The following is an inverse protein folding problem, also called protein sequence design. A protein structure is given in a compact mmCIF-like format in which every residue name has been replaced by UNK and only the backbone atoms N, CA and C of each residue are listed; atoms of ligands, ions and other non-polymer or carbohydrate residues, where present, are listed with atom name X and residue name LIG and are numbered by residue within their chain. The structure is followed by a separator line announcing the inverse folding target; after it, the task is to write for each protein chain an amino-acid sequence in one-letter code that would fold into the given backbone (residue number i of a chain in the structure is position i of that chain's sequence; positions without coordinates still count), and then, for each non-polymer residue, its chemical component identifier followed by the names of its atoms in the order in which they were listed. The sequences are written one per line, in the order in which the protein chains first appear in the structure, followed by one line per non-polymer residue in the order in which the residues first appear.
data_IF_319309698654
#
_entry.id   IF_319309698654
#
_cell.length_a   1.000
_cell.length_b   1.000
_cell.length_c   1.000
_cell.angle_alpha   90.00
_cell.angle_beta   90.00
_cell.angle_gamma   90.00
#
_symmetry.space_group_name_H-M   'P 1'
#
loop_
_entity.id
_entity.type
_entity.pdbx_description
1 polymer ?
#
# COMPACT_ATOMS: atom_id res chain seq x y z
N UNK A 1 3.99 -4.55 19.23
CA UNK A 1 1.70 -4.07 19.18
C UNK A 1 2.36 -3.32 18.01
N UNK A 2 1.13 -4.49 16.49
CA UNK A 2 0.88 -3.97 15.44
C UNK A 2 0.18 -2.24 15.74
N UNK A 3 0.96 -1.03 14.59
CA UNK A 3 1.01 0.64 14.37
C UNK A 3 -0.15 0.51 13.91
N UNK A 4 -1.41 0.93 14.86
CA UNK A 4 -2.87 0.44 14.49
C UNK A 4 -3.09 1.69 13.46
N UNK A 5 -1.77 2.97 13.51
CA UNK A 5 -2.36 4.18 12.89
C UNK A 5 -2.12 4.34 11.50
N UNK A 6 -1.27 3.20 10.79
CA UNK A 6 -1.49 3.15 9.57
C UNK A 6 -2.40 3.33 8.65
N UNK A 7 -2.10 4.31 7.82
CA UNK A 7 -2.53 5.28 6.73
C UNK A 7 -2.76 3.81 5.77
N UNK A 8 -3.33 3.55 5.09
CA UNK A 8 -3.37 2.15 4.22
C UNK A 8 -4.44 2.83 3.06
N UNK A 9 -4.16 2.87 2.05
CA UNK A 9 -4.58 3.02 0.87
C UNK A 9 -4.96 1.85 0.06
N UNK A 10 -6.10 1.53 0.02
CA UNK A 10 -6.88 0.14 -1.55
C UNK A 10 -7.78 1.00 -2.75
N UNK A 11 -6.84 0.85 -3.60
CA UNK A 11 -7.40 1.12 -5.46
C UNK A 11 -7.44 -0.13 -6.35
N UNK A 12 -8.64 -0.34 -6.29
CA UNK A 12 -9.03 -1.04 -7.15
C UNK A 12 -10.24 -1.11 -7.76
N UNK A 13 -10.54 -1.08 -9.15
CA UNK A 13 -11.83 -0.60 -10.10
C UNK A 13 -13.21 -1.95 -9.56
N UNK A 14 -12.41 -2.97 -9.05
CA UNK A 14 -13.79 -3.85 -8.81
C UNK A 14 -14.04 -3.82 -7.20
N UNK A 15 -15.09 -3.18 -6.62
CA UNK A 15 -15.59 -3.17 -5.55
C UNK A 15 -15.69 -4.04 -4.74
N UNK A 16 -16.12 -5.59 -4.95
CA UNK A 16 -15.72 -6.90 -4.14
C UNK A 16 -14.27 -7.16 -3.76
N UNK A 17 -13.00 -6.76 -4.49
CA UNK A 17 -11.81 -6.65 -4.51
C UNK A 17 -11.41 -6.09 -3.22
N UNK A 18 -11.91 -4.79 -3.13
CA UNK A 18 -11.77 -3.28 -1.90
C UNK A 18 -11.89 -4.50 -1.04
N UNK A 19 -13.67 -4.47 -0.93
CA UNK A 19 -13.64 -5.07 0.15
C UNK A 19 -13.35 -6.12 0.55
N UNK A 20 -13.38 -7.40 0.12
CA UNK A 20 -11.98 -8.23 0.56
C UNK A 20 -10.76 -7.81 1.12
N UNK A 21 -10.23 -7.08 0.42
CA UNK A 21 -8.60 -6.57 1.16
C UNK A 21 -9.00 -5.61 2.83
N UNK A 22 -9.84 -4.86 2.18
CA UNK A 22 -10.52 -4.46 3.70
C UNK A 22 -10.69 -5.21 4.84
N UNK A 23 -11.29 -6.45 4.11
CA UNK A 23 -11.54 -7.19 5.78
C UNK A 23 -10.52 -7.64 5.87
N UNK A 24 -9.53 -7.94 5.31
CA UNK A 24 -8.48 -9.05 5.67
C UNK A 24 -7.26 -7.74 6.65
N UNK A 25 -7.18 -6.39 6.24
CA UNK A 25 -6.89 -5.68 6.92
C UNK A 25 -7.31 -5.28 8.26
N UNK A 26 -8.65 -5.37 8.31
CA UNK A 26 -9.51 -5.00 9.43
C UNK A 26 -8.96 -6.26 10.78
N UNK A 27 -9.12 -7.64 9.55
CA UNK A 27 -8.82 -8.74 10.97
C UNK A 27 -7.37 -8.67 10.96
N UNK A 28 -6.53 -8.12 10.88
CA UNK A 28 -5.40 -7.93 11.46
C UNK A 28 -5.10 -6.51 12.30
N UNK A 29 -6.05 -6.16 12.44
CA UNK A 29 -6.60 -4.66 13.20
C UNK A 29 -5.67 -3.38 13.22
N UNK A 30 -5.98 -3.40 11.70
CA UNK A 30 -5.76 -1.94 10.74
C UNK A 30 -7.06 -1.57 10.37
N UNK A 31 -7.46 -0.71 10.38
CA UNK A 31 -8.73 0.49 10.40
C UNK A 31 -8.78 1.55 9.72
N UNK A 32 -7.83 2.26 9.73
CA UNK A 32 -7.36 3.28 8.80
C UNK A 32 -7.16 3.02 7.57
N UNK A 33 -8.15 2.28 6.94
CA UNK A 33 -7.76 2.04 5.59
C UNK A 33 -9.21 2.59 4.53
N UNK A 34 -8.83 3.28 2.93
CA UNK A 34 -9.30 4.27 2.38
C UNK A 34 -9.42 3.31 0.87
N UNK A 35 -10.42 2.99 0.46
CA UNK A 35 -11.01 2.19 -1.03
C UNK A 35 -11.15 3.26 -1.60
N UNK A 36 -10.55 3.53 -2.84
CA UNK A 36 -10.87 4.03 -4.42
C UNK A 36 -10.70 2.88 -5.15
N UNK A 37 -11.80 3.86 -6.15
CA UNK A 37 -12.17 2.80 -7.42
C UNK A 37 -11.35 3.27 -8.50
N UNK A 38 -10.63 4.82 -8.72
CA UNK A 38 -10.03 5.17 -9.74
C UNK A 38 -8.51 5.61 -9.59
N UNK A 39 -7.56 5.82 -10.54
CA UNK A 39 -6.24 6.45 -10.51
C UNK A 39 -7.05 7.92 -10.01
N UNK A 40 -8.07 8.55 -11.08
CA UNK A 40 -8.41 10.16 -10.55
C UNK A 40 -8.67 10.40 -9.30
N UNK A 41 -9.34 9.27 -8.14
CA UNK A 41 -9.39 9.32 -6.95
C UNK A 41 -8.01 9.32 -5.95
N UNK A 42 -7.44 8.01 -6.49
CA UNK A 42 -5.69 8.33 -5.72
C UNK A 42 -4.88 9.34 -6.29
N UNK A 43 -4.62 9.88 -7.41
CA UNK A 43 -3.77 10.60 -7.67
C UNK A 43 -3.56 11.90 -6.80
N UNK A 44 -5.54 12.46 -6.34
CA UNK A 44 -5.19 13.60 -5.07
C UNK A 44 -4.89 13.24 -3.91
N UNK A 45 -5.04 12.00 -3.51
CA UNK A 45 -4.56 11.66 -2.26
C UNK A 45 -3.09 11.19 -1.70
N UNK A 46 -2.47 10.80 -3.08
CA UNK A 46 -1.10 10.85 -2.74
C UNK A 46 -0.42 12.20 -3.36
N UNK A 47 -1.21 13.65 -4.00
CA UNK A 47 -0.64 14.32 -3.99
C UNK A 47 -0.62 15.52 -3.17
N UNK A 48 -2.00 15.77 -2.83
CA UNK A 48 -2.65 17.04 -1.99
C UNK A 48 -2.89 16.06 -0.71
N UNK A 49 -2.22 14.86 -0.30
CA UNK A 49 -2.65 14.15 0.99
C UNK A 49 -1.77 15.03 1.90
N UNK A 50 -2.61 15.45 3.28
CA UNK A 50 -1.60 16.27 4.10
C UNK A 50 -0.70 15.66 5.11
N UNK A 51 -0.91 14.39 5.05
CA UNK A 51 0.10 13.17 5.56
C UNK A 51 0.72 12.05 4.51
N UNK A 52 1.46 11.90 4.51
CA UNK A 52 2.05 10.38 3.85
C UNK A 52 1.21 9.07 3.98
N UNK A 53 0.88 8.52 3.33
CA UNK A 53 0.70 6.89 2.86
C UNK A 53 1.73 5.75 3.39
N UNK A 54 1.63 5.32 4.58
CA UNK A 54 2.59 4.04 5.21
C UNK A 54 2.44 3.37 3.96
N UNK A 55 0.73 2.79 3.21
CA UNK A 55 0.98 1.59 2.26
C UNK A 55 -0.13 2.41 1.29
N UNK A 56 0.02 1.94 0.15
CA UNK A 56 -0.67 1.86 -1.58
C UNK A 56 -0.94 0.41 -1.85
N UNK A 57 -2.16 0.07 -1.56
CA UNK A 57 -2.35 -1.41 -2.52
C UNK A 57 -2.80 -0.57 -3.81
N UNK A 58 -2.50 -1.11 -4.73
CA UNK A 58 -3.17 -1.19 -5.98
C UNK A 58 -3.01 -2.56 -7.24
N UNK A 59 -4.43 -2.42 -7.87
CA UNK A 59 -4.23 -3.55 -8.69
C UNK A 59 -3.49 -2.80 -10.12
N UNK A 60 -2.57 -4.09 -10.59
CA UNK A 60 -2.24 -3.25 -11.86
C UNK A 60 -2.83 -3.23 -12.63
N UNK A 61 -3.87 -4.34 -13.17
CA UNK A 61 -4.69 -3.79 -13.61
C UNK A 61 -5.23 -2.43 -14.08
N UNK A 62 -4.99 -1.76 -13.22
CA UNK A 62 -5.44 -0.21 -13.32
C UNK A 62 -4.45 0.68 -14.09
N UNK A 63 -3.24 0.22 -13.72
CA UNK A 63 -2.09 0.42 -14.77
C UNK A 63 -2.70 1.02 -16.38
N UNK A 64 -3.15 2.58 -16.26
CA UNK A 64 -3.54 3.01 -17.92
C UNK A 64 -2.26 3.08 -18.65
N UNK A 65 -2.40 3.22 -20.12
CA UNK A 65 -1.52 3.08 -21.28
C UNK A 65 -0.45 4.22 -21.09
N UNK A 66 -0.64 5.16 -20.23
CA UNK A 66 -0.03 6.15 -20.03
C UNK A 66 0.69 6.98 -18.69
N UNK A 67 0.32 5.74 -17.62
CA UNK A 67 0.70 5.71 -16.35
C UNK A 67 1.37 4.29 -15.88
N UNK A 68 2.65 4.72 -15.38
CA UNK A 68 3.74 3.99 -15.15
C UNK A 68 3.28 3.36 -13.15
N UNK A 69 2.84 2.69 -12.90
CA UNK A 69 2.38 2.60 -11.18
C UNK A 69 4.17 2.70 -10.68
N UNK A 70 4.91 1.69 -11.16
CA UNK A 70 5.96 1.36 -10.76
C UNK A 70 6.59 2.81 -10.28
N UNK A 71 6.94 3.36 -11.46
CA UNK A 71 7.71 4.56 -11.40
C UNK A 71 6.86 5.72 -10.61
N UNK A 72 6.06 6.12 -10.88
CA UNK A 72 4.68 6.92 -9.95
C UNK A 72 5.22 6.07 -8.71
N UNK A 73 4.92 5.41 -8.03
CA UNK A 73 5.12 4.94 -6.02
C UNK A 73 6.64 5.42 -6.16
N UNK A 74 7.51 5.24 -6.73
CA UNK A 74 9.28 5.22 -6.53
C UNK A 74 9.15 6.84 -6.62
N UNK A 75 9.02 7.09 -7.61
CA UNK A 75 9.37 8.86 -7.40
C UNK A 75 8.28 9.68 -6.57
N UNK A 76 7.30 9.20 -6.07
CA UNK A 76 6.71 9.91 -5.04
C UNK A 76 6.83 9.64 -3.33
N UNK A 77 7.52 10.78 -2.95
CA UNK A 77 7.96 10.56 -1.02
C UNK A 77 6.99 10.73 -0.31
N UNK A 78 5.58 10.86 -0.84
CA UNK A 78 4.53 10.36 0.45
C UNK A 78 3.72 9.20 0.19
N UNK A 79 4.41 8.12 -0.07
CA UNK A 79 4.00 6.61 -0.31
C UNK A 79 5.31 5.94 -0.01
N UNK A 80 4.80 5.80 1.65
CA UNK A 80 6.03 4.39 2.15
C UNK A 80 6.46 3.25 1.51
N UNK A 81 5.51 2.72 0.99
CA UNK A 81 5.45 1.32 0.65
C UNK A 81 4.10 0.98 -0.44
N UNK A 82 4.68 0.86 -1.21
CA UNK A 82 3.49 0.71 -2.56
C UNK A 82 3.08 -0.94 -2.67
N UNK A 83 1.79 -1.36 -2.88
CA UNK A 83 2.06 -3.11 -3.40
C UNK A 83 0.94 -3.08 -4.50
N UNK A 84 1.51 -3.25 -5.95
CA UNK A 84 1.12 -3.77 -6.62
C UNK A 84 0.78 -5.28 -7.17
N UNK A 85 -0.67 -5.81 -6.83
CA UNK A 85 -1.00 -6.92 -7.17
C UNK A 85 -1.45 -7.16 -8.53
N UNK A 86 -1.82 -8.23 -9.27
CA UNK A 86 -2.25 -8.79 -10.12
C UNK A 86 -1.61 -7.99 -11.50
N UNK A 87 -0.11 -7.91 -11.35
CA UNK A 87 1.16 -7.57 -12.35
C UNK A 87 1.34 -8.67 -13.55
N UNK A 88 1.10 -8.21 -14.92
CA UNK A 88 0.88 -9.31 -15.95
C UNK A 88 2.73 -9.18 -16.29
N UNK A 89 2.90 -8.50 -16.05
CA UNK A 89 4.49 -8.50 -16.69
C UNK A 89 5.39 -9.49 -15.76
N UNK A 90 5.98 -10.35 -16.17
CA UNK A 90 6.74 -11.65 -15.50
C UNK A 90 8.16 -11.22 -14.88
N UNK A 91 8.36 -10.12 -15.81
CA UNK A 91 10.39 -9.51 -16.55
C UNK A 91 10.24 -8.74 -15.23
N UNK A 92 9.95 -7.88 -14.39
CA UNK A 92 9.78 -7.07 -13.36
C UNK A 92 10.57 -7.83 -12.29
N UNK A 93 11.54 -7.48 -11.58
CA UNK A 93 11.88 -7.35 -10.10
C UNK A 93 11.01 -7.53 -9.36
N UNK A 94 10.55 -8.03 -8.62
CA UNK A 94 9.38 -8.50 -7.22
C UNK A 94 9.48 -7.49 -6.29
N UNK A 95 10.59 -6.43 -6.32
CA UNK A 95 10.26 -5.53 -5.68
C UNK A 95 11.54 -4.51 -6.03
N UNK A 96 11.15 -3.10 -6.44
CA UNK A 96 11.83 -2.03 -6.74
C UNK A 96 11.99 -0.90 -6.16
N UNK A 97 12.71 -0.34 -5.19
CA UNK A 97 12.55 0.77 -4.08
C UNK A 97 11.62 0.25 -3.17
N UNK A 98 10.68 1.32 -2.77
CA UNK A 98 9.37 0.82 -2.10
C UNK A 98 8.11 0.26 -2.44
N UNK A 99 8.17 -0.09 -3.41
CA UNK A 99 6.74 -0.82 -4.42
C UNK A 99 7.19 -2.24 -4.14
N UNK A 100 6.34 -3.30 -4.22
CA UNK A 100 6.60 -4.66 -3.83
C UNK A 100 5.65 -4.87 -4.83
N UNK A 101 5.77 -5.65 -6.14
CA UNK A 101 5.15 -6.13 -7.06
C UNK A 101 4.57 -8.05 -6.88
N UNK A 102 3.22 -8.41 -6.67
CA UNK A 102 2.63 -9.47 -7.13
C UNK A 102 1.70 -9.48 -8.26
N UNK A 103 1.94 -11.03 -8.80
CA UNK A 103 1.45 -11.68 -9.65
C UNK A 103 0.50 -12.62 -9.42
N UNK A 104 -0.06 -12.44 -8.11
CA UNK A 104 -1.53 -12.90 -7.94
C UNK A 104 -2.49 -12.23 -7.77
N UNK A 105 -3.79 -12.45 -8.18
CA UNK A 105 -4.77 -11.88 -8.48
C UNK A 105 -5.42 -11.31 -7.28
N UNK A 106 -5.40 -11.16 -6.33
CA UNK A 106 -5.61 -10.85 -5.04
C UNK A 106 -4.87 -11.07 -4.07
N UNK A 107 -3.95 -10.10 -3.12
CA UNK A 107 -3.54 -11.15 -2.05
C UNK A 107 -4.14 -11.73 -0.85
N UNK A 108 -3.32 -12.25 -0.17
CA UNK A 108 -4.15 -13.53 1.05
C UNK A 108 -4.11 -13.01 2.43
N UNK A 109 -4.30 -13.72 3.05
CA UNK A 109 -4.32 -13.40 4.35
C UNK A 109 -2.19 -13.30 4.82
N UNK A 110 -2.09 -13.98 4.37
CA UNK A 110 -0.72 -14.27 4.34
C UNK A 110 0.37 -13.30 4.25
N UNK A 111 0.29 -12.86 2.55
CA UNK A 111 0.85 -11.68 1.67
C UNK A 111 0.68 -10.64 2.33
N UNK A 112 -0.62 -10.26 2.82
CA UNK A 112 -0.84 -9.00 3.86
C UNK A 112 0.12 -8.96 4.97
N UNK A 113 0.19 -10.05 5.84
CA UNK A 113 0.28 -10.57 7.45
C UNK A 113 1.90 -10.06 7.03
N UNK A 114 3.06 -10.53 5.78
CA UNK A 114 4.07 -10.60 5.50
C UNK A 114 4.56 -8.76 5.41
N UNK A 115 4.05 -8.51 4.12
CA UNK A 115 3.88 -6.98 3.91
C UNK A 115 4.03 -6.27 5.08
N UNK A 116 2.92 -6.27 5.97
CA UNK A 116 2.84 -5.46 7.12
C UNK A 116 3.78 -5.95 8.06
N UNK A 117 4.18 -6.86 8.26
CA UNK A 117 5.47 -7.41 9.10
C UNK A 117 6.71 -6.50 8.44
N UNK A 118 7.05 -6.45 7.23
CA UNK A 118 8.11 -5.41 6.67
C UNK A 118 7.78 -4.30 6.88
N UNK A 119 6.78 -3.59 6.79
CA UNK A 119 6.42 -1.80 6.86
C UNK A 119 6.87 -1.64 8.44
N UNK A 120 6.16 -2.37 9.42
CA UNK A 120 6.25 -2.36 10.49
C UNK A 120 7.79 -2.61 11.43
N UNK A 121 8.64 -3.34 10.48
CA UNK A 121 10.52 -3.29 10.77
C UNK A 121 10.51 -2.09 10.22
N UNK A 122 10.59 -1.45 8.92
CA UNK A 122 11.27 -0.33 8.51
C UNK A 122 10.39 0.97 9.12
N UNK A 123 9.47 0.93 9.70
CA UNK A 123 8.94 1.68 10.64
C UNK A 123 10.33 2.11 12.03
N UNK A 124 11.08 3.00 12.20
CA UNK A 124 12.24 3.00 13.25
C UNK A 124 11.19 2.99 14.56
N UNK A 125 10.80 2.56 15.59
CA UNK A 125 10.13 2.76 17.01
C UNK A 125 10.85 3.80 17.57
N UNK A 126 9.52 4.96 17.22
CA UNK A 126 9.44 6.18 17.73
C UNK A 126 9.48 5.86 18.96
N UNK A 127 9.66 5.02 19.87
CA UNK A 127 9.88 5.18 21.01
C UNK A 127 10.86 6.31 21.44
N UNK A 128 10.81 7.42 21.61
CA UNK A 128 11.26 8.63 21.59
C UNK A 128 10.96 8.52 23.48
N UNK A 129 12.20 8.00 24.19
CA UNK A 129 12.32 7.67 25.36
C UNK A 129 13.24 8.57 25.35
N UNK A 130 13.65 9.70 25.61
CA UNK A 130 15.16 10.57 26.32
C UNK A 130 14.46 11.76 26.34
N UNK A 131 14.74 11.84 28.00
CA UNK A 131 15.51 11.68 28.80
C UNK A 131 14.82 12.74 29.81
N UNK A 132 14.57 12.55 31.11
CA UNK A 132 14.66 13.50 32.59
C UNK A 132 15.73 14.40 32.66
N UNK A 133 15.09 15.66 32.84
CA UNK A 133 16.08 16.59 33.52
C UNK A 133 15.04 17.42 34.28
#
# INVERSE_FOLDING_TARGET
MPNKSLRILIADAQHFNRLRIERLFNQLGYFRVAPVQSLDELLPLVEYGCEPLDLVLINGAMASEGLDLLNFFTENPQVHQAFIFNVQQASLPPVAGNVQLSQAALPDLTSITQLMSAIEHRLPFVGTVISVR
#
